data_IF_321013602561
#
_entry.id   IF_321013602561
#
_cell.length_a   1.000
_cell.length_b   1.000
_cell.length_c   1.000
_cell.angle_alpha   90.00
_cell.angle_beta   90.00
_cell.angle_gamma   90.00
#
_symmetry.space_group_name_H-M   'P 1'
#
loop_
_entity.id
_entity.type
_entity.pdbx_description
1 polymer ?
#
# COMPACT_ATOMS: atom_id res chain seq x y z
N UNK A 1 2.60 -12.54 38.96
CA UNK A 1 1.15 -11.83 38.25
C UNK A 1 0.23 -12.49 38.54
N UNK A 2 -1.22 -11.57 39.12
CA UNK A 2 -2.23 -12.51 39.59
C UNK A 2 -2.78 -12.96 39.30
N UNK A 3 -3.89 -13.94 39.88
CA UNK A 3 -4.66 -14.93 38.82
C UNK A 3 -5.58 -14.27 38.05
N UNK A 4 -6.51 -12.98 38.26
CA UNK A 4 -7.17 -12.03 37.40
C UNK A 4 -6.74 -11.99 36.14
N UNK A 5 -5.19 -11.29 36.20
CA UNK A 5 -4.53 -10.98 34.85
C UNK A 5 -3.94 -12.12 34.12
N UNK A 6 -3.66 -13.21 34.72
CA UNK A 6 -3.49 -14.59 34.07
C UNK A 6 -5.20 -14.87 33.34
N UNK A 7 -6.18 -15.25 33.90
CA UNK A 7 -7.44 -15.06 33.43
C UNK A 7 -7.37 -14.18 32.25
N UNK A 8 -7.53 -13.24 32.29
CA UNK A 8 -7.62 -11.72 31.52
C UNK A 8 -6.43 -12.41 29.82
N UNK A 9 -5.31 -13.08 30.00
CA UNK A 9 -4.54 -13.51 29.11
C UNK A 9 -5.28 -14.54 28.49
N UNK A 10 -5.95 -15.28 28.95
CA UNK A 10 -6.16 -16.81 28.69
C UNK A 10 -7.54 -16.21 28.25
N UNK A 11 -8.29 -15.32 28.21
CA UNK A 11 -9.83 -15.09 27.37
C UNK A 11 -9.11 -14.10 26.16
N UNK A 12 -7.55 -13.43 26.02
CA UNK A 12 -7.35 -12.88 24.81
C UNK A 12 -6.79 -13.91 23.98
N UNK A 13 -5.78 -14.88 24.52
CA UNK A 13 -5.60 -15.88 23.99
C UNK A 13 -6.82 -16.91 22.89
N UNK A 14 -7.40 -16.65 23.49
CA UNK A 14 -9.10 -17.80 23.02
C UNK A 14 -9.09 -17.16 22.03
N UNK A 15 -9.41 -15.58 22.27
CA UNK A 15 -9.85 -14.80 21.13
C UNK A 15 -8.99 -14.73 19.78
N UNK A 16 -7.61 -14.90 19.90
CA UNK A 16 -6.43 -15.19 19.22
C UNK A 16 -6.86 -16.39 18.31
N UNK A 17 -7.46 -17.63 18.94
CA UNK A 17 -7.29 -18.66 18.53
C UNK A 17 -8.75 -18.72 17.80
N UNK A 18 -9.67 -18.22 18.22
CA UNK A 18 -10.28 -18.13 17.41
C UNK A 18 -10.72 -16.97 16.25
N UNK A 19 -9.85 -15.70 15.70
CA UNK A 19 -9.40 -15.13 14.75
C UNK A 19 -8.41 -16.14 13.55
N UNK A 20 -8.01 -16.98 14.07
CA UNK A 20 -7.11 -17.38 13.63
C UNK A 20 -7.56 -19.18 12.95
N UNK A 21 -8.81 -19.40 13.29
CA UNK A 21 -9.59 -20.82 13.40
C UNK A 21 -10.67 -20.33 11.99
N UNK A 22 -10.81 -18.83 12.02
CA UNK A 22 -12.22 -18.35 10.91
C UNK A 22 -11.06 -17.60 10.00
N UNK A 23 -9.82 -16.92 9.88
CA UNK A 23 -9.03 -16.21 9.50
C UNK A 23 -7.51 -16.87 9.51
N UNK A 24 -7.20 -17.54 8.67
CA UNK A 24 -6.06 -18.67 9.12
C UNK A 24 -4.74 -17.85 8.65
N UNK A 25 -4.78 -16.89 7.50
CA UNK A 25 -3.83 -15.84 7.19
C UNK A 25 -3.12 -14.58 7.78
N UNK A 26 -4.28 -14.58 8.67
CA UNK A 26 -3.72 -13.92 10.04
C UNK A 26 -2.47 -14.18 10.95
N UNK A 27 -2.22 -15.18 10.95
CA UNK A 27 -1.01 -15.89 11.53
C UNK A 27 0.04 -15.71 12.03
N UNK A 28 0.61 -14.53 11.02
CA UNK A 28 1.86 -14.01 10.72
C UNK A 28 1.74 -12.53 12.03
N UNK A 29 0.62 -12.26 11.48
CA UNK A 29 0.36 -10.87 12.29
C UNK A 29 -0.11 -11.06 13.34
N UNK A 30 -0.43 -12.38 13.84
CA UNK A 30 -0.98 -12.40 15.62
C UNK A 30 0.44 -13.34 16.34
N UNK A 31 1.25 -13.41 15.52
CA UNK A 31 3.22 -14.07 16.25
C UNK A 31 3.17 -12.89 16.65
N UNK A 32 3.07 -11.87 15.74
CA UNK A 32 4.07 -10.69 16.20
C UNK A 32 3.90 -9.99 16.87
N UNK A 33 2.70 -10.17 17.60
CA UNK A 33 2.41 -8.95 18.76
C UNK A 33 2.15 -9.61 20.17
N UNK A 34 3.08 -8.87 20.99
CA UNK A 34 3.55 -9.60 22.42
C UNK A 34 2.42 -9.03 22.72
N UNK A 35 1.79 -9.41 24.04
CA UNK A 35 1.17 -9.23 25.18
C UNK A 35 1.93 -7.95 26.03
N UNK A 36 1.21 -6.61 26.62
CA UNK A 36 1.52 -5.34 27.26
C UNK A 36 0.40 -5.87 27.64
N UNK A 37 0.88 -5.89 29.56
CA UNK A 37 -0.29 -5.16 30.37
C UNK A 37 -0.40 -3.80 30.96
N UNK A 38 -1.93 -3.03 30.91
CA UNK A 38 -2.03 -1.89 31.20
C UNK A 38 -3.22 -1.42 31.71
N UNK A 39 -3.53 0.01 32.22
CA UNK A 39 -4.76 0.55 32.17
C UNK A 39 -4.98 1.46 31.13
N UNK A 40 -6.23 0.95 30.30
CA UNK A 40 -6.60 2.01 28.94
C UNK A 40 -8.25 2.24 29.06
N UNK A 41 -8.50 3.25 28.19
CA UNK A 41 -9.31 3.55 28.20
C UNK A 41 -10.98 2.40 27.78
N UNK A 42 -9.74 1.41 27.01
CA UNK A 42 -10.83 0.30 26.27
C UNK A 42 -10.23 -1.42 26.71
N UNK A 43 -11.00 -2.35 26.96
CA UNK A 43 -10.13 -3.69 27.19
C UNK A 43 -9.11 -3.38 26.55
N UNK A 44 -8.91 -3.59 25.07
CA UNK A 44 -7.53 -3.64 24.18
C UNK A 44 -6.82 -2.66 23.69
N UNK A 45 -5.90 -2.29 23.37
CA UNK A 45 -5.09 -1.05 23.02
C UNK A 45 -4.06 -2.37 21.91
N UNK A 46 -3.25 -0.72 20.87
CA UNK A 46 -2.09 -1.42 20.33
C UNK A 46 -1.26 0.27 20.01
N UNK A 47 0.13 -0.05 19.45
CA UNK A 47 0.85 0.38 19.01
C UNK A 47 1.79 0.07 18.07
N UNK A 48 1.25 -1.25 17.73
CA UNK A 48 1.95 -1.83 16.38
C UNK A 48 2.98 -2.80 17.08
N UNK A 49 3.76 -2.27 18.37
CA UNK A 49 4.25 -2.85 19.11
C UNK A 49 4.10 -3.98 20.00
N UNK A 50 2.97 -4.12 20.62
CA UNK A 50 2.41 -4.65 21.58
C UNK A 50 0.77 -5.00 21.46
N UNK A 51 0.36 -6.05 22.09
CA UNK A 51 -1.31 -5.48 21.89
C UNK A 51 -1.20 -5.53 23.79
N UNK A 52 -2.06 -3.98 23.94
CA UNK A 52 -2.36 -3.78 25.16
C UNK A 52 -3.45 -4.39 25.48
N UNK A 53 -3.48 -5.42 26.87
CA UNK A 53 -4.59 -5.70 27.90
C UNK A 53 -4.80 -4.56 29.08
N UNK A 54 -6.19 -4.47 29.11
CA UNK A 54 -6.61 -3.87 30.70
C UNK A 54 -7.62 -5.23 30.96
N UNK A 55 -6.98 -5.70 32.13
CA UNK A 55 -7.27 -7.08 32.49
C UNK A 55 -8.81 -7.03 33.12
N UNK A 56 -8.88 -5.58 34.01
CA UNK A 56 -10.11 -5.38 34.19
C UNK A 56 -11.41 -5.34 33.22
N UNK A 57 -11.25 -4.87 32.45
CA UNK A 57 -11.80 -4.44 31.43
C UNK A 57 -12.16 -5.29 30.75
N UNK A 58 -11.02 -6.46 29.95
CA UNK A 58 -11.98 -7.43 29.81
C UNK A 58 -12.12 -9.10 29.97
N UNK A 59 -12.31 -8.55 31.70
CA UNK A 59 -12.77 -9.54 32.18
C UNK A 59 -13.81 -9.11 32.52
N UNK A 60 -14.51 -7.83 32.71
CA UNK A 60 -16.03 -7.25 32.94
C UNK A 60 -16.56 -7.61 31.94
N UNK A 61 -16.10 -7.53 30.44
CA UNK A 61 -16.78 -7.83 29.14
C UNK A 61 -16.86 -9.33 29.15
N UNK A 62 -15.85 -9.78 29.63
CA UNK A 62 -16.07 -11.05 28.90
C UNK A 62 -17.16 -11.77 30.21
N UNK A 63 -17.08 -11.24 31.14
CA UNK A 63 -18.44 -11.52 32.19
C UNK A 63 -19.90 -11.32 31.73
N UNK A 64 -19.90 -10.19 30.78
CA UNK A 64 -21.01 -10.17 30.51
C UNK A 64 -21.44 -10.77 29.48
N UNK A 65 -20.61 -10.79 28.01
CA UNK A 65 -20.96 -11.27 27.08
C UNK A 65 -21.21 -13.40 27.00
N UNK A 66 -20.24 -13.68 27.81
CA UNK A 66 -19.64 -15.24 27.85
C UNK A 66 -18.85 -14.94 27.13
N UNK A 67 -18.50 -14.18 26.11
CA UNK A 67 -17.78 -14.50 24.52
C UNK A 67 -16.23 -14.07 24.91
N UNK A 68 -15.04 -14.61 24.24
CA UNK A 68 -14.26 -14.48 23.81
C UNK A 68 -14.30 -13.12 23.15
N UNK A 69 -13.13 -11.92 23.12
CA UNK A 69 -13.33 -10.46 22.26
C UNK A 69 -12.67 -10.63 21.29
N UNK A 70 -13.11 -11.56 20.15
CA UNK A 70 -12.43 -12.08 18.91
C UNK A 70 -12.21 -10.98 17.86
N UNK A 71 -13.68 -10.19 17.74
CA UNK A 71 -13.87 -9.27 16.99
C UNK A 71 -12.70 -8.01 17.28
N UNK A 72 -13.10 -7.45 18.84
CA UNK A 72 -11.78 -6.40 19.09
C UNK A 72 -10.18 -6.59 18.98
N UNK A 73 -9.66 -8.24 18.90
CA UNK A 73 -8.28 -8.57 18.88
C UNK A 73 -8.28 -8.15 17.18
N UNK A 74 -9.25 -8.79 16.42
CA UNK A 74 -8.95 -8.48 15.39
C UNK A 74 -9.15 -6.98 14.77
N UNK A 75 -10.05 -6.45 14.87
CA UNK A 75 -9.94 -4.82 15.45
C UNK A 75 -8.71 -4.11 15.15
N UNK A 76 -7.85 -4.75 16.60
CA UNK A 76 -6.33 -3.70 16.78
C UNK A 76 -5.32 -4.74 16.13
N UNK A 77 -5.77 -5.85 15.53
CA UNK A 77 -4.13 -5.92 14.37
C UNK A 77 -4.64 -5.53 13.23
N UNK A 78 -5.93 -4.95 12.19
CA UNK A 78 -5.89 -4.30 11.53
C UNK A 78 -5.33 -2.99 11.30
N UNK A 79 -5.37 -2.45 12.89
CA UNK A 79 -4.69 -1.25 13.01
C UNK A 79 -3.07 -1.19 12.37
N UNK A 80 -2.49 -1.90 12.83
CA UNK A 80 -1.10 -2.78 12.62
C UNK A 80 -1.06 -2.87 11.45
N UNK A 81 -1.80 -3.73 10.62
CA UNK A 81 -1.96 -4.60 9.54
C UNK A 81 -2.06 -2.86 8.05
N UNK A 82 -2.47 -2.60 8.51
CA UNK A 82 -2.72 -0.85 8.05
C UNK A 82 -2.04 -0.07 8.24
N UNK A 83 -1.23 -0.30 9.09
CA UNK A 83 -0.01 0.64 9.33
C UNK A 83 -0.54 2.29 10.01
N UNK A 84 -2.05 1.88 10.75
CA UNK A 84 -2.77 3.14 11.23
C UNK A 84 -1.52 3.91 12.26
N UNK A 85 -1.32 3.22 13.20
CA UNK A 85 0.10 3.93 14.38
C UNK A 85 1.28 4.91 14.06
N UNK A 86 1.91 3.82 12.80
CA UNK A 86 2.72 4.77 12.23
C UNK A 86 2.62 5.61 11.07
N UNK A 87 1.11 6.23 11.06
CA UNK A 87 0.86 7.16 10.26
C UNK A 87 0.24 8.53 10.57
N UNK A 88 0.41 8.01 12.53
CA UNK A 88 -0.49 9.35 13.15
C UNK A 88 0.23 10.71 13.42
N UNK A 89 1.42 10.46 13.29
CA UNK A 89 1.86 12.23 13.81
C UNK A 89 1.78 13.17 12.69
N UNK A 90 1.88 14.02 13.43
CA UNK A 90 1.32 15.57 12.77
C UNK A 90 -0.13 15.45 12.19
N UNK A 91 -1.12 14.44 12.47
CA UNK A 91 -2.37 14.58 12.16
C UNK A 91 -2.82 15.08 13.46
N UNK A 92 -4.37 15.40 13.54
CA UNK A 92 -5.84 15.74 14.11
C UNK A 92 -5.95 14.18 14.79
N UNK A 93 -5.62 13.69 15.75
CA UNK A 93 -5.74 12.85 16.74
C UNK A 93 -7.23 12.18 16.58
N UNK A 94 -7.93 13.30 16.82
CA UNK A 94 -9.87 12.65 17.29
C UNK A 94 -10.33 12.47 15.53
N UNK A 95 -9.90 13.33 14.44
CA UNK A 95 -10.12 12.86 13.19
C UNK A 95 -9.75 11.29 12.67
N UNK A 96 -8.34 11.53 13.23
CA UNK A 96 -7.80 10.18 12.34
C UNK A 96 -7.93 8.81 13.03
N UNK A 97 -8.17 8.92 14.59
CA UNK A 97 -8.61 8.08 15.41
C UNK A 97 -10.15 7.21 14.72
N UNK A 98 -10.97 8.25 14.51
CA UNK A 98 -11.98 7.60 14.23
C UNK A 98 -12.03 7.04 12.58
N UNK A 99 -11.46 7.90 11.53
CA UNK A 99 -11.66 7.46 10.26
C UNK A 99 -10.53 5.67 9.97
N UNK A 100 -9.29 5.84 11.21
CA UNK A 100 -9.07 4.10 11.04
C UNK A 100 -9.79 3.18 11.45
N UNK A 101 -10.50 3.83 12.93
CA UNK A 101 -11.54 2.76 13.00
C UNK A 101 -12.75 2.67 12.61
N UNK A 102 -13.26 3.42 11.55
CA UNK A 102 -14.32 2.93 10.67
C UNK A 102 -13.64 2.00 9.72
N UNK A 103 -12.53 1.84 9.15
CA UNK A 103 -11.83 1.53 8.12
C UNK A 103 -11.49 -0.06 8.41
N UNK A 104 -10.89 -0.05 10.10
CA UNK A 104 -10.98 -1.55 11.02
C UNK A 104 -12.43 -1.97 11.00
N UNK A 105 -13.02 -1.71 11.48
CA UNK A 105 -14.32 -2.18 11.68
C UNK A 105 -15.11 -2.32 10.06
N UNK A 106 -15.09 -2.04 9.48
CA UNK A 106 -15.54 -2.43 7.74
C UNK A 106 -14.97 -3.74 7.38
N UNK A 107 -13.42 -3.90 7.53
CA UNK A 107 -13.42 -4.42 7.05
C UNK A 107 -13.38 -5.90 7.89
N UNK A 108 -13.07 -5.73 9.51
CA UNK A 108 -13.72 -6.88 10.56
C UNK A 108 -15.43 -7.25 10.42
N UNK A 109 -16.07 -6.07 9.75
CA UNK A 109 -17.79 -6.66 9.49
C UNK A 109 -17.50 -7.53 8.38
N UNK A 110 -16.67 -7.39 7.70
CA UNK A 110 -16.36 -8.15 6.07
C UNK A 110 -15.69 -9.97 6.68
N UNK A 111 -14.67 -9.78 7.50
CA UNK A 111 -14.33 -10.97 7.68
C UNK A 111 -14.68 -12.09 8.39
N UNK A 112 -15.61 -11.34 9.79
CA UNK A 112 -16.28 -12.21 10.86
C UNK A 112 -17.57 -12.17 11.27
N UNK A 113 -18.19 -11.40 10.11
CA UNK A 113 -19.72 -10.44 10.26
C UNK A 113 -19.77 -9.45 11.03
N UNK A 114 -20.88 -8.83 10.72
CA UNK A 114 -21.34 -7.50 11.61
C UNK A 114 -21.16 -8.33 12.94
N UNK A 115 -20.81 -7.03 13.95
CA UNK A 115 -21.00 -7.13 15.32
C UNK A 115 -23.12 -7.62 15.66
N UNK A 116 -23.25 -7.91 17.05
CA UNK A 116 -24.50 -8.39 17.13
C UNK A 116 -25.15 -7.44 17.76
N UNK A 117 -26.57 -7.24 18.39
CA UNK A 117 -27.07 -6.26 18.74
C UNK A 117 -27.34 -5.06 17.96
N UNK A 118 -27.69 -3.60 19.01
CA UNK A 118 -28.26 -2.61 18.40
C UNK A 118 -27.04 -1.57 17.88
N UNK A 119 -26.18 -1.79 18.76
CA UNK A 119 -24.71 -1.48 18.40
C UNK A 119 -24.40 -1.99 17.39
N UNK A 120 -24.25 -2.64 16.94
CA UNK A 120 -23.99 -3.62 15.36
C UNK A 120 -24.86 -3.34 14.04
N UNK A 121 -25.77 -3.10 14.76
CA UNK A 121 -27.05 -2.21 13.80
C UNK A 121 -27.03 -1.23 13.25
N UNK A 122 -26.34 -0.40 14.12
CA UNK A 122 -26.10 1.30 14.09
C UNK A 122 -24.66 1.15 13.57
N UNK A 123 -23.16 0.75 13.69
CA UNK A 123 -21.85 0.69 12.52
C UNK A 123 -22.92 0.13 11.28
N UNK A 124 -23.08 -1.21 11.09
CA UNK A 124 -23.65 -1.41 9.62
C UNK A 124 -24.35 -0.18 8.79
N UNK A 125 -25.16 0.54 9.36
CA UNK A 125 -25.79 1.54 8.79
C UNK A 125 -24.71 2.71 8.65
N UNK A 126 -23.73 2.92 9.71
CA UNK A 126 -22.80 4.03 9.63
C UNK A 126 -22.16 4.04 8.16
N UNK A 127 -21.16 1.92 8.35
CA UNK A 127 -20.61 1.57 7.27
C UNK A 127 -20.94 1.84 5.68
N UNK A 128 -22.62 1.31 5.26
CA UNK A 128 -23.16 1.42 4.66
C UNK A 128 -23.59 2.95 3.84
N UNK A 129 -23.41 3.98 4.85
CA UNK A 129 -23.51 5.22 4.83
C UNK A 129 -22.06 6.17 4.11
N UNK A 130 -20.95 5.57 4.05
CA UNK A 130 -19.31 5.83 4.17
C UNK A 130 -19.22 5.45 2.77
N UNK A 131 -19.42 4.18 3.00
CA UNK A 131 -19.20 3.68 1.19
C UNK A 131 -20.56 4.19 0.22
N UNK A 132 -21.48 4.49 0.68
CA UNK A 132 -22.50 5.17 -0.28
C UNK A 132 -21.89 6.50 -0.58
N UNK A 133 -21.27 7.16 -0.03
CA UNK A 133 -20.47 8.55 0.09
C UNK A 133 -19.66 8.98 -0.36
N UNK A 134 -18.67 8.03 -0.17
CA UNK A 134 -17.28 7.54 -0.98
C UNK A 134 -17.23 6.55 -1.59
N UNK A 135 -17.50 7.71 -3.05
CA UNK A 135 -17.62 6.99 -4.43
C UNK A 135 -16.37 6.44 -4.64
N UNK A 136 -15.88 5.28 -5.28
CA UNK A 136 -14.36 4.74 -4.49
C UNK A 136 -14.27 3.89 -3.99
N UNK A 137 -12.84 4.25 -3.52
CA UNK A 137 -12.01 3.12 -2.55
C UNK A 137 -12.27 4.07 -0.91
N UNK A 138 -12.55 3.18 -0.01
CA UNK A 138 -12.71 3.81 1.31
C UNK A 138 -11.06 3.80 2.06
N UNK A 139 -10.56 4.25 2.32
CA UNK A 139 -8.74 5.06 3.23
C UNK A 139 -9.49 5.30 4.49
N UNK A 140 -8.92 4.77 5.05
CA UNK A 140 -8.65 5.95 6.42
C UNK A 140 -7.68 7.32 6.51
N UNK A 141 -6.50 6.94 4.89
CA UNK A 141 -6.42 8.62 4.73
C UNK A 141 -7.74 9.36 4.17
N UNK A 142 -8.25 8.68 3.19
CA UNK A 142 -9.73 9.49 2.49
C UNK A 142 -10.02 9.69 3.60
N UNK A 143 -10.88 9.45 4.31
CA UNK A 143 -11.99 9.39 5.42
C UNK A 143 -11.52 10.65 6.23
N UNK A 144 -10.34 10.37 6.56
CA UNK A 144 -9.74 11.85 7.51
C UNK A 144 -9.68 12.74 6.80
N UNK A 145 -9.55 13.01 5.60
CA UNK A 145 -9.05 14.43 4.56
C UNK A 145 -10.72 14.79 4.43
N UNK A 146 -11.84 13.90 4.48
CA UNK A 146 -13.32 13.90 4.03
C UNK A 146 -13.65 15.35 5.42
N UNK A 147 -13.07 14.36 6.38
CA UNK A 147 -13.58 14.69 7.82
C UNK A 147 -12.72 16.34 8.37
N UNK A 148 -11.63 16.15 7.67
CA UNK A 148 -11.07 18.03 7.96
C UNK A 148 -11.53 19.05 7.09
N UNK A 149 -12.16 18.71 6.26
CA UNK A 149 -13.11 19.38 5.48
C UNK A 149 -14.45 19.76 6.16
N UNK A 150 -14.84 18.68 6.96
CA UNK A 150 -16.37 19.29 7.48
C UNK A 150 -17.37 18.27 6.71
N UNK A 151 -16.60 17.91 5.82
CA UNK A 151 -18.17 17.30 4.91
C UNK A 151 -18.97 15.47 5.85
N UNK A 152 -18.30 15.50 6.65
CA UNK A 152 -18.61 14.66 8.09
C UNK A 152 -19.54 15.35 9.37
N UNK A 153 -19.25 16.66 9.25
CA UNK A 153 -19.14 17.36 11.01
C UNK A 153 -20.53 16.93 11.20
N UNK A 154 -21.75 16.65 10.38
CA UNK A 154 -23.10 16.09 11.64
C UNK A 154 -22.56 14.84 12.01
N UNK A 155 -21.98 13.58 11.27
CA UNK A 155 -21.47 12.32 12.10
C UNK A 155 -20.69 12.27 13.00
N UNK A 156 -19.59 13.26 13.20
CA UNK A 156 -18.62 12.57 13.76
C UNK A 156 -18.05 12.13 15.22
N UNK A 157 -19.06 13.30 15.89
CA UNK A 157 -19.08 13.10 17.51
C UNK A 157 -20.14 11.64 17.96
N UNK A 158 -21.23 11.63 16.78
CA UNK A 158 -21.27 10.15 17.21
C UNK A 158 -20.92 9.07 16.66
N UNK A 159 -20.01 9.43 15.73
CA UNK A 159 -19.59 7.80 15.27
C UNK A 159 -18.24 7.65 16.31
N UNK A 160 -17.91 8.68 17.06
CA UNK A 160 -16.68 8.48 17.49
C UNK A 160 -16.75 7.70 18.84
N UNK A 161 -17.94 7.24 19.31
CA UNK A 161 -18.21 6.78 20.52
C UNK A 161 -18.38 5.52 19.57
N UNK A 162 -19.10 5.47 18.56
CA UNK A 162 -20.17 4.33 17.78
C UNK A 162 -19.14 2.85 17.22
N UNK A 163 -17.86 3.90 16.71
CA UNK A 163 -16.73 2.94 16.33
C UNK A 163 -15.48 2.66 17.16
N UNK A 164 -15.50 3.26 18.85
CA UNK A 164 -14.50 3.31 19.40
C UNK A 164 -14.44 1.71 20.20
N UNK A 165 -13.35 0.43 19.47
CA UNK A 165 -12.87 -0.62 19.72
C UNK A 165 -11.93 -1.04 20.48
N UNK A 166 -10.88 -0.13 20.88
CA UNK A 166 -9.68 -0.04 21.05
C UNK A 166 -9.22 1.65 21.77
N UNK A 167 -8.56 1.26 22.28
CA UNK A 167 -7.64 2.59 22.72
C UNK A 167 -6.60 2.98 22.01
N UNK A 168 -6.31 4.05 21.26
CA UNK A 168 -5.57 4.54 20.19
C UNK A 168 -4.38 5.43 21.22
N UNK A 169 -4.82 5.96 22.39
CA UNK A 169 -3.95 6.69 23.46
C UNK A 169 -2.31 6.27 22.92
N UNK A 170 -2.03 5.18 23.04
CA UNK A 170 -0.18 4.95 22.60
C UNK A 170 0.06 5.31 21.32
N UNK A 171 -0.72 5.22 20.43
CA UNK A 171 -0.25 6.17 19.11
C UNK A 171 0.25 7.28 19.42
N UNK A 172 0.14 8.13 19.88
CA UNK A 172 0.29 9.15 20.33
C UNK A 172 1.16 9.45 21.65
N UNK A 173 1.99 8.55 21.88
CA UNK A 173 3.09 8.86 23.15
C UNK A 173 4.36 8.03 22.60
N UNK A 174 5.26 9.25 23.11
CA UNK A 174 6.55 8.71 22.69
C UNK A 174 7.44 7.53 23.04
N UNK A 175 6.64 6.90 24.28
CA UNK A 175 6.95 5.84 24.63
C UNK A 175 5.96 4.26 24.00
N UNK A 176 6.95 3.88 23.92
CA UNK A 176 6.31 2.31 23.08
C UNK A 176 5.68 1.47 24.04
N UNK A 177 4.47 1.04 23.96
CA UNK A 177 3.88 -0.33 25.16
C UNK A 177 4.61 -1.07 25.72
N UNK A 178 5.30 -1.98 24.45
CA UNK A 178 6.43 -3.30 24.66
C UNK A 178 7.40 -2.87 25.82
N UNK A 179 7.68 -1.41 26.46
CA UNK A 179 8.30 -1.30 27.71
C UNK A 179 7.61 -2.15 28.79
N UNK A 180 6.42 -2.19 28.68
CA UNK A 180 5.55 -2.33 29.80
C UNK A 180 5.21 -4.26 29.44
N UNK A 181 5.80 -4.63 28.81
CA UNK A 181 5.48 -6.00 28.43
C UNK A 181 5.92 -6.55 30.06
N UNK A 182 5.44 -7.71 30.04
CA UNK A 182 5.77 -8.66 31.69
C UNK A 182 6.86 -9.54 30.76
N UNK A 183 7.50 -9.26 32.32
CA UNK A 183 9.50 -10.40 31.60
C UNK A 183 8.63 -11.67 31.43
N UNK A 184 9.31 -12.09 30.33
CA UNK A 184 8.95 -13.75 29.54
C UNK A 184 7.54 -13.73 29.39
N UNK A 185 6.86 -12.87 28.68
CA UNK A 185 6.20 -12.45 26.92
C UNK A 185 6.52 -13.48 25.92
N UNK A 186 6.33 -14.07 25.96
CA UNK A 186 6.95 -14.87 24.53
C UNK A 186 6.15 -14.59 23.12
N UNK A 187 6.27 -14.01 22.02
CA UNK A 187 5.94 -14.38 20.58
C UNK A 187 4.83 -15.91 20.91
N UNK A 188 3.34 -15.32 20.65
CA UNK A 188 2.36 -16.67 20.25
C UNK A 188 3.20 -17.44 19.52
N UNK A 189 3.27 -18.97 19.84
CA UNK A 189 3.59 -19.77 18.77
C UNK A 189 2.13 -20.79 18.55
N UNK A 190 1.46 -20.86 17.23
CA UNK A 190 0.25 -21.60 17.37
C UNK A 190 0.72 -22.92 17.39
N UNK A 191 2.00 -23.65 16.82
CA UNK A 191 2.45 -24.90 16.89
C UNK A 191 2.73 -25.26 18.11
N UNK A 192 2.76 -24.64 18.90
CA UNK A 192 3.44 -25.44 20.21
C UNK A 192 1.95 -26.10 21.21
N UNK A 193 2.94 -27.38 21.96
CA UNK A 193 2.00 -27.83 22.51
C UNK A 193 1.41 -27.31 23.65
N UNK A 194 0.32 -27.76 23.83
CA UNK A 194 -0.15 -27.04 25.25
C UNK A 194 0.38 -28.27 26.27
N UNK A 195 1.31 -27.19 27.49
CA UNK A 195 1.84 -27.97 27.94
C UNK A 195 0.91 -27.39 29.07
N UNK A 196 0.68 -28.22 30.20
CA UNK A 196 0.41 -28.18 30.86
C UNK A 196 1.19 -28.00 32.47
N UNK A 197 1.39 -26.84 32.65
CA UNK A 197 2.61 -26.38 33.63
C UNK A 197 2.30 -26.29 35.25
N UNK A 198 2.64 -27.24 35.20
CA UNK A 198 2.33 -27.91 36.55
C UNK A 198 4.04 -27.91 37.03
N UNK A 199 5.17 -27.42 36.87
CA UNK A 199 6.56 -28.00 37.97
C UNK A 199 7.08 -26.04 38.16
N UNK A 200 6.92 -25.50 39.62
CA UNK A 200 7.87 -24.79 39.87
C UNK A 200 9.39 -25.09 39.70
N UNK A 201 10.08 -24.45 38.99
CA UNK A 201 11.58 -24.08 38.45
C UNK A 201 11.98 -22.78 39.01
N UNK A 202 12.98 -22.68 40.13
CA UNK A 202 13.65 -21.57 40.67
C UNK A 202 14.03 -21.00 39.72
N UNK A 203 13.88 -19.13 39.26
CA UNK A 203 14.43 -18.14 38.32
C UNK A 203 15.74 -17.85 39.35
N UNK A 204 16.42 -17.43 38.72
CA UNK A 204 18.05 -17.04 38.93
C UNK A 204 17.23 -15.48 38.70
N UNK A 205 18.60 -14.48 39.35
CA UNK A 205 18.24 -13.25 39.12
C UNK A 205 18.83 -12.50 38.12
N UNK A 206 18.80 -12.09 36.87
CA UNK A 206 19.80 -11.94 35.67
C UNK A 206 19.12 -11.02 35.37
N UNK A 207 19.83 -9.25 35.80
CA UNK A 207 20.67 -8.66 34.81
C UNK A 207 19.00 -7.96 34.26
N UNK A 208 18.37 -6.86 34.62
CA UNK A 208 17.52 -5.95 33.73
C UNK A 208 18.40 -5.28 32.61
N UNK A 209 17.99 -5.52 31.73
CA UNK A 209 18.69 -4.76 30.13
C UNK A 209 17.64 -3.71 29.93
N UNK A 210 17.59 -2.19 30.09
CA UNK A 210 17.08 -1.78 29.98
C UNK A 210 17.67 -1.03 28.41
N UNK A 211 16.49 -1.58 27.55
CA UNK A 211 16.60 -0.84 25.93
C UNK A 211 16.42 0.45 25.66
N UNK A 212 17.69 1.44 25.70
CA UNK A 212 17.46 2.71 24.87
C UNK A 212 16.67 2.29 23.52
N UNK A 213 15.59 2.56 23.71
CA UNK A 213 14.69 3.12 22.19
C UNK A 213 15.26 4.24 21.39
N UNK A 214 16.13 3.71 20.55
CA UNK A 214 16.51 4.26 19.31
C UNK A 214 15.35 4.57 18.58
N UNK A 215 15.30 5.92 17.82
CA UNK A 215 14.38 6.39 16.22
C UNK A 215 14.68 5.49 15.32
N UNK A 216 15.23 4.72 15.25
CA UNK A 216 15.71 4.15 14.48
C UNK A 216 14.64 2.68 14.39
N UNK A 217 13.99 2.63 15.88
CA UNK A 217 13.13 1.15 15.90
C UNK A 217 11.39 1.29 15.74
N UNK A 218 10.94 2.42 15.35
CA UNK A 218 9.86 2.63 14.59
C UNK A 218 10.08 2.73 13.42
N UNK A 219 11.11 3.08 12.37
CA UNK A 219 11.10 2.32 11.01
C UNK A 219 11.12 1.09 10.56
N UNK A 220 12.02 0.33 11.45
CA UNK A 220 12.36 -1.35 10.85
C UNK A 220 10.87 -1.82 11.24
N UNK A 221 10.21 -1.71 12.61
CA UNK A 221 8.67 -1.62 12.93
C UNK A 221 8.18 -1.63 11.78
N UNK A 222 7.46 -0.99 11.75
CA UNK A 222 7.00 -0.09 9.90
C UNK A 222 6.66 -1.68 9.03
N UNK A 223 8.17 -1.31 8.41
CA UNK A 223 8.76 -1.72 7.64
C UNK A 223 8.13 -3.39 7.88
N UNK A 224 8.66 -4.08 9.11
CA UNK A 224 8.30 -5.75 9.11
C UNK A 224 6.84 -5.60 9.19
N UNK A 225 5.92 -4.66 9.31
CA UNK A 225 4.59 -4.62 9.17
C UNK A 225 4.09 -4.36 7.76
N UNK A 226 4.80 -3.65 7.26
CA UNK A 226 4.15 -3.89 5.69
C UNK A 226 4.91 -5.39 5.22
N UNK A 227 6.11 -6.01 5.60
CA UNK A 227 6.06 -7.40 4.59
C UNK A 227 4.91 -8.04 5.35
N UNK A 228 4.53 -8.21 6.58
CA UNK A 228 3.77 -8.77 6.81
C UNK A 228 2.00 -8.31 6.03
N UNK A 229 2.00 -7.41 5.92
CA UNK A 229 0.84 -6.72 5.44
C UNK A 229 0.65 -7.23 3.74
N UNK A 230 1.78 -7.08 3.24
CA UNK A 230 1.96 -7.63 1.82
C UNK A 230 1.94 -9.26 1.71
N UNK A 231 2.62 -10.55 2.44
CA UNK A 231 2.14 -11.45 2.51
C UNK A 231 1.01 -12.05 2.84
N UNK A 232 -0.20 -11.10 3.74
CA UNK A 232 -1.47 -11.69 3.85
C UNK A 232 -2.04 -11.30 3.09
N UNK A 233 -1.88 -10.34 1.88
CA UNK A 233 -2.97 -9.87 0.86
C UNK A 233 -2.21 -10.81 0.05
N UNK A 234 -1.48 -11.75 -0.27
CA UNK A 234 -1.31 -12.63 -1.08
C UNK A 234 -1.55 -14.26 -0.78
N UNK A 235 -1.87 -13.99 0.47
CA UNK A 235 -2.39 -15.43 1.39
C UNK A 235 -4.16 -15.51 1.51
N UNK A 236 -4.34 -14.32 1.62
CA UNK A 236 -6.10 -13.65 1.46
C UNK A 236 -7.05 -13.57 0.01
N UNK A 237 -6.02 -13.53 -0.52
CA UNK A 237 -6.31 -13.62 -2.23
C UNK A 237 -6.36 -14.97 -3.37
N UNK A 238 -5.28 -15.73 -2.57
CA UNK A 238 -5.47 -17.31 -2.82
C UNK A 238 -6.46 -17.48 -2.43
N UNK A 239 -7.18 -17.51 -0.81
CA UNK A 239 -7.88 -18.19 -0.11
C UNK A 239 -9.38 -17.21 -0.75
N UNK A 240 -9.08 -16.58 -1.30
CA UNK A 240 -10.56 -16.00 -1.99
C UNK A 240 -11.01 -16.84 -2.89
N UNK A 241 -10.14 -17.27 -3.80
CA UNK A 241 -10.35 -18.19 -5.15
C UNK A 241 -10.86 -19.31 -5.09
N UNK A 242 -10.31 -19.67 -3.65
CA UNK A 242 -10.80 -21.04 -3.49
C UNK A 242 -12.37 -21.47 -2.23
N UNK A 243 -12.39 -19.99 -1.30
CA UNK A 243 -13.64 -20.51 -0.86
C UNK A 243 -14.48 -19.46 -0.85
N UNK A 244 -14.19 -18.40 -2.01
CA UNK A 244 -15.01 -17.17 -2.31
C UNK A 244 -15.42 -16.17 -1.23
N UNK A 245 -14.87 -16.01 -0.25
CA UNK A 245 -15.00 -15.21 0.95
C UNK A 245 -14.48 -14.12 0.37
N UNK A 246 -15.56 -13.03 0.85
CA UNK A 246 -15.09 -11.42 0.64
C UNK A 246 -14.31 -10.97 1.30
N UNK A 247 -12.76 -10.47 0.77
CA UNK A 247 -12.16 -9.27 1.31
C UNK A 247 -11.56 -8.53 0.79
N UNK A 248 -12.29 -8.09 -0.22
CA UNK A 248 -12.28 -7.13 -0.82
C UNK A 248 -11.67 -5.85 -0.06
N UNK A 249 -12.13 -4.73 0.70
CA UNK A 249 -11.97 -3.65 1.44
C UNK A 249 -10.51 -4.00 1.96
N UNK A 250 -10.66 -5.41 2.18
CA UNK A 250 -8.63 -5.60 2.94
C UNK A 250 -7.69 -5.58 2.32
N UNK A 251 -8.04 -5.96 0.97
CA UNK A 251 -6.87 -5.77 -0.20
C UNK A 251 -6.53 -4.85 -0.37
N UNK A 252 -7.16 -3.78 -0.72
CA UNK A 252 -7.64 -2.23 -1.34
C UNK A 252 -6.71 -1.35 -0.31
N UNK A 253 -7.11 -1.64 1.29
CA UNK A 253 -6.33 -0.96 2.01
C UNK A 253 -5.12 -1.19 2.56
N UNK A 254 -5.20 -2.68 2.43
CA UNK A 254 -3.46 -3.13 2.23
C UNK A 254 -2.54 -2.81 1.22
N UNK A 255 -3.30 -2.06 -0.19
CA UNK A 255 -2.52 -1.64 -1.23
C UNK A 255 -2.03 -0.35 -0.78
N UNK A 256 -3.40 0.60 -0.14
CA UNK A 256 -3.48 1.38 -0.07
C UNK A 256 -1.90 2.46 1.46
N UNK A 257 -2.05 1.08 2.01
CA UNK A 257 -1.07 1.50 3.33
C UNK A 257 0.22 0.61 2.97
N UNK A 258 0.61 0.28 2.05
CA UNK A 258 1.60 -0.53 1.79
C UNK A 258 2.49 0.20 0.04
N UNK A 259 1.58 0.78 -0.71
CA UNK A 259 1.92 1.74 -1.62
C UNK A 259 3.36 2.63 -1.04
N UNK A 260 4.35 2.01 -2.43
CA UNK A 260 5.51 2.62 -1.55
C UNK A 260 5.75 4.14 -2.67
N UNK A 261 5.88 4.88 -2.29
CA UNK A 261 6.73 6.58 -2.92
C UNK A 261 8.11 5.89 -3.69
N UNK A 262 7.85 5.61 -5.19
CA UNK A 262 9.12 5.03 -5.78
C UNK A 262 10.03 6.48 -6.36
N UNK A 263 11.15 6.39 -6.71
CA UNK A 263 12.02 7.59 -7.19
C UNK A 263 11.68 7.36 -8.81
N UNK A 264 11.10 8.59 -9.21
CA UNK A 264 10.87 8.48 -10.90
C UNK A 264 12.06 7.87 -11.66
N UNK A 265 13.34 8.39 -11.41
CA UNK A 265 14.31 7.70 -11.84
C UNK A 265 14.44 6.73 -12.17
N UNK A 266 14.44 5.52 -10.93
CA UNK A 266 14.20 4.25 -10.62
C UNK A 266 13.06 3.47 -11.37
N UNK A 267 11.87 4.37 -11.38
CA UNK A 267 10.59 3.50 -11.96
C UNK A 267 10.42 3.53 -13.64
N UNK A 268 11.04 4.92 -13.92
CA UNK A 268 10.80 5.17 -15.65
C UNK A 268 12.27 3.80 -16.40
N UNK A 269 13.38 3.47 -15.60
CA UNK A 269 14.54 2.82 -15.69
C UNK A 269 14.12 1.38 -15.51
N UNK A 270 13.18 1.43 -14.65
CA UNK A 270 12.63 -0.08 -14.18
C UNK A 270 11.43 -0.52 -15.44
N UNK A 271 10.73 0.60 -16.21
CA UNK A 271 10.44 0.27 -17.41
C UNK A 271 10.75 -0.08 -18.60
N UNK A 272 12.08 0.37 -18.93
CA UNK A 272 13.41 0.10 -19.92
C UNK A 272 13.96 -0.73 -19.68
N UNK A 273 13.65 -1.53 -18.91
CA UNK A 273 14.12 -2.80 -18.11
C UNK A 273 13.49 -3.83 -18.48
N UNK A 274 12.00 -4.13 -19.10
CA UNK A 274 10.74 -4.81 -19.36
C UNK A 274 10.79 -5.73 -20.94
N UNK A 275 11.32 -5.33 -21.55
CA UNK A 275 11.09 -5.47 -22.79
C UNK A 275 12.61 -6.36 -24.10
N UNK A 276 12.58 -7.46 -23.34
CA UNK A 276 13.34 -8.58 -24.10
C UNK A 276 12.85 -8.94 -25.38
N UNK A 277 13.57 -8.38 -26.70
CA UNK A 277 14.03 -8.87 -28.02
C UNK A 277 14.49 -9.80 -27.84
N UNK A 278 14.89 -11.37 -28.63
CA UNK A 278 15.48 -11.81 -29.40
C UNK A 278 16.22 -11.20 -30.46
N UNK A 279 17.01 -11.11 -31.15
CA UNK A 279 17.48 -10.36 -32.56
C UNK A 279 18.18 -11.47 -33.23
N UNK A 280 18.21 -12.08 -34.10
CA UNK A 280 18.23 -13.43 -35.09
C UNK A 280 19.36 -12.59 -36.02
N UNK A 281 20.66 -12.56 -35.60
CA UNK A 281 21.98 -11.71 -36.73
C UNK A 281 21.70 -12.50 -38.17
N UNK A 282 21.08 -12.32 -38.93
CA UNK A 282 21.21 -12.72 -40.39
C UNK A 282 22.66 -12.49 -41.05
N UNK A 283 24.02 -12.33 -40.24
CA UNK A 283 24.99 -11.54 -40.98
C UNK A 283 26.51 -12.62 -40.10
N UNK A 284 25.82 -13.08 -39.07
CA UNK A 284 26.75 -13.47 -37.96
C UNK A 284 26.49 -15.04 -37.55
N UNK A 285 26.88 -15.60 -37.23
CA UNK A 285 26.59 -17.31 -36.86
C UNK A 285 27.30 -17.76 -35.43
N UNK A 286 26.82 -18.36 -34.91
CA UNK A 286 27.64 -19.12 -33.77
C UNK A 286 28.79 -19.95 -33.21
N UNK A 287 29.60 -18.79 -32.99
CA UNK A 287 31.49 -20.05 -33.31
C UNK A 287 31.86 -20.68 -32.61
N UNK A 288 30.72 -21.41 -31.44
CA UNK A 288 30.91 -22.26 -30.68
C UNK A 288 30.49 -23.27 -31.77
N UNK A 289 29.03 -23.36 -32.31
CA UNK A 289 28.57 -24.07 -32.88
C UNK A 289 29.13 -24.48 -34.44
N UNK A 290 29.89 -23.84 -34.84
CA UNK A 290 30.66 -23.66 -36.27
C UNK A 290 32.07 -24.52 -35.92
N UNK A 291 32.31 -24.02 -34.65
CA UNK A 291 34.07 -25.09 -34.43
C UNK A 291 33.53 -26.41 -33.65
N UNK A 292 32.56 -27.01 -33.08
CA UNK A 292 31.82 -27.80 -32.49
C UNK A 292 31.64 -28.94 -33.81
N UNK A 293 30.65 -28.25 -34.81
CA UNK A 293 30.49 -28.91 -35.92
C UNK A 293 31.85 -29.67 -36.95
N UNK A 294 32.72 -28.65 -36.44
CA UNK A 294 34.06 -29.12 -37.60
C UNK A 294 34.77 -30.43 -36.93
N UNK A 295 35.15 -30.04 -35.35
CA UNK A 295 35.32 -30.93 -34.71
C UNK A 295 34.85 -32.29 -34.54
N UNK A 296 33.62 -32.46 -34.40
CA UNK A 296 32.91 -33.58 -34.33
C UNK A 296 32.49 -34.02 -35.78
N UNK A 297 31.77 -33.67 -36.30
CA UNK A 297 32.20 -34.15 -38.24
C UNK A 297 33.01 -33.55 -39.21
N UNK A 298 33.96 -33.10 -38.93
CA UNK A 298 35.04 -33.04 -39.74
C UNK A 298 34.84 -31.80 -40.51
N UNK A 299 33.76 -31.95 -42.04
CA UNK A 299 34.53 -31.08 -42.69
C UNK A 299 32.65 -30.38 -42.82
N UNK A 300 32.04 -30.84 -41.92
CA UNK A 300 30.32 -30.19 -41.91
C UNK A 300 30.48 -29.02 -40.89
N UNK A 301 30.54 -28.03 -40.89
CA UNK A 301 30.23 -27.10 -40.49
C UNK A 301 28.51 -26.82 -39.52
N UNK A 302 28.11 -26.53 -38.31
CA UNK A 302 26.90 -26.31 -37.91
C UNK A 302 26.62 -25.26 -37.89
N UNK A 303 25.84 -24.45 -38.69
CA UNK A 303 26.08 -22.81 -39.10
C UNK A 303 24.46 -22.09 -38.60
N UNK A 304 24.66 -22.41 -37.09
CA UNK A 304 23.13 -21.39 -36.34
C UNK A 304 23.45 -19.77 -36.39
N UNK A 305 22.72 -19.21 -36.92
CA UNK A 305 22.67 -17.34 -36.39
C UNK A 305 22.94 -17.48 -34.99
N UNK A 306 23.52 -16.18 -35.01
CA UNK A 306 24.04 -15.96 -33.56
C UNK A 306 22.85 -15.17 -32.88
N UNK A 307 22.18 -15.68 -32.03
CA UNK A 307 21.21 -14.95 -31.21
C UNK A 307 21.44 -13.68 -30.01
N UNK A 308 21.41 -12.31 -30.85
CA UNK A 308 22.12 -10.90 -30.43
C UNK A 308 20.94 -11.42 -29.11
N UNK A 309 21.40 -10.83 -28.00
CA UNK A 309 20.45 -10.62 -26.66
C UNK A 309 20.38 -8.92 -27.18
N UNK A 310 19.14 -8.23 -27.95
CA UNK A 310 19.18 -6.55 -27.89
C UNK A 310 18.97 -6.40 -26.42
N UNK A 311 19.29 -5.69 -26.25
CA UNK A 311 19.41 -4.60 -24.77
C UNK A 311 17.57 -4.28 -24.72
N UNK A 312 16.98 -4.25 -23.54
CA UNK A 312 15.49 -3.84 -22.98
C UNK A 312 15.38 -2.56 -23.41
N UNK A 313 14.50 -2.19 -24.53
CA UNK A 313 14.23 -0.60 -24.80
C UNK A 313 12.61 -0.44 -25.02
N UNK A 314 12.27 0.60 -24.20
CA UNK A 314 10.82 1.26 -24.16
C UNK A 314 10.78 1.74 -25.19
N UNK A 315 9.89 1.16 -25.92
CA UNK A 315 8.89 1.19 -27.40
C UNK A 315 8.08 2.88 -27.63
N UNK A 316 6.76 2.23 -26.75
CA UNK A 316 6.18 3.05 -26.35
C UNK A 316 5.65 3.50 -25.05
N UNK A 317 5.48 5.11 -25.13
CA UNK A 317 5.28 5.52 -23.53
C UNK A 317 4.35 6.97 -24.01
N UNK A 318 2.97 6.51 -22.44
CA UNK A 318 2.25 8.28 -22.82
C UNK A 318 2.65 9.06 -21.72
N UNK A 319 2.91 10.14 -22.01
CA UNK A 319 3.64 11.34 -20.48
C UNK A 319 1.81 12.07 -20.74
N UNK A 320 1.05 12.21 -19.74
CA UNK A 320 0.16 13.31 -19.45
C UNK A 320 0.46 14.05 -18.52
N UNK A 321 0.93 15.46 -18.80
CA UNK A 321 0.70 16.58 -18.36
C UNK A 321 -0.60 17.41 -18.03
N UNK A 322 -1.21 17.46 -16.49
CA UNK A 322 -2.10 18.45 -16.08
C UNK A 322 -1.55 19.44 -16.16
N UNK A 323 -2.69 20.58 -17.29
CA UNK A 323 -2.60 21.50 -17.68
C UNK A 323 -3.65 22.64 -17.01
N UNK A 324 -4.64 22.00 -15.54
CA UNK A 324 -4.89 22.69 -14.50
C UNK A 324 -4.25 23.84 -14.09
N UNK A 325 -4.98 24.91 -13.77
CA UNK A 325 -5.08 26.40 -13.19
C UNK A 325 -3.86 26.29 -12.21
N UNK A 326 -3.14 24.82 -11.47
CA UNK A 326 -2.36 25.26 -10.41
C UNK A 326 -1.20 24.29 -10.56
N UNK A 327 -0.99 24.18 -11.83
CA UNK A 327 0.25 23.73 -12.17
C UNK A 327 1.00 24.88 -13.00
N UNK A 328 1.92 24.97 -12.84
CA UNK A 328 3.08 25.78 -13.15
C UNK A 328 4.02 25.46 -14.62
N UNK A 329 3.96 26.14 -15.29
CA UNK A 329 4.60 25.80 -16.64
C UNK A 329 6.39 25.47 -16.35
N UNK A 330 6.42 26.22 -15.03
CA UNK A 330 8.38 26.18 -14.47
C UNK A 330 8.01 24.53 -13.88
N UNK A 331 6.78 24.26 -13.48
CA UNK A 331 7.07 22.63 -12.76
C UNK A 331 7.09 21.57 -14.22
N UNK A 332 6.30 21.82 -15.18
CA UNK A 332 6.17 20.94 -16.15
C UNK A 332 7.38 21.19 -16.79
N UNK A 333 7.96 22.27 -17.26
CA UNK A 333 9.50 22.15 -17.94
C UNK A 333 10.71 21.21 -16.67
N UNK A 334 10.74 21.36 -15.52
CA UNK A 334 11.16 20.34 -14.77
C UNK A 334 11.30 18.78 -14.99
N UNK A 335 9.88 18.73 -14.85
CA UNK A 335 9.22 17.33 -15.86
C UNK A 335 9.91 16.78 -16.60
N UNK A 336 9.24 17.23 -17.87
CA UNK A 336 10.67 17.61 -18.97
C UNK A 336 11.76 17.06 -18.97
N UNK A 337 12.54 17.89 -18.18
CA UNK A 337 14.04 18.16 -18.88
C UNK A 337 14.37 16.92 -17.83
N UNK A 338 14.02 16.76 -16.63
CA UNK A 338 14.75 15.75 -15.80
C UNK A 338 13.85 13.94 -16.67
N UNK A 339 12.66 13.83 -17.40
CA UNK A 339 12.28 13.14 -17.80
C UNK A 339 13.50 12.69 -19.18
N UNK A 340 13.10 13.52 -20.07
CA UNK A 340 14.68 13.91 -20.93
C UNK A 340 16.13 12.94 -20.77
N UNK A 341 17.01 13.96 -19.36
CA UNK A 341 17.97 13.57 -18.85
C UNK A 341 17.85 11.87 -18.73
N UNK A 342 16.50 11.02 -18.12
CA UNK A 342 16.74 9.79 -17.68
C UNK A 342 16.83 8.91 -19.21
N UNK A 343 15.92 9.55 -19.98
CA UNK A 343 15.76 9.01 -21.33
C UNK A 343 16.93 8.71 -21.60
N UNK A 344 17.85 9.64 -21.72
CA UNK A 344 19.56 10.20 -22.48
C UNK A 344 20.41 9.66 -21.46
N UNK A 345 20.24 9.34 -20.15
CA UNK A 345 21.02 8.66 -19.73
C UNK A 345 21.27 7.25 -19.51
N UNK A 346 20.62 6.45 -19.88
CA UNK A 346 20.90 4.76 -20.18
C UNK A 346 20.63 4.40 -21.55
N UNK A 347 21.90 3.26 -21.63
CA UNK A 347 21.51 2.51 -22.98
C UNK A 347 19.93 2.02 -23.13
N UNK A 348 19.11 2.57 -22.37
CA UNK A 348 17.73 1.57 -22.40
C UNK A 348 17.21 2.50 -23.30
N UNK A 349 17.33 3.72 -24.10
CA UNK A 349 16.22 3.46 -25.17
C UNK A 349 16.34 3.36 -26.02
N UNK A 350 15.80 2.78 -27.32
CA UNK A 350 16.32 2.20 -28.46
C UNK A 350 16.18 4.21 -29.73
N UNK A 351 16.96 3.64 -30.83
CA UNK A 351 16.96 4.13 -31.43
C UNK A 351 15.81 5.06 -31.78
N UNK A 352 14.29 4.47 -31.40
CA UNK A 352 13.15 4.56 -31.88
C UNK A 352 12.28 4.50 -30.80
N UNK A 353 12.14 5.90 -30.05
CA UNK A 353 10.87 5.64 -29.04
C UNK A 353 10.25 6.69 -29.25
N UNK A 354 8.92 6.11 -29.46
CA UNK A 354 7.55 6.75 -29.27
C UNK A 354 7.28 7.18 -28.19
N UNK A 355 7.20 8.34 -27.83
CA UNK A 355 7.11 9.15 -26.46
C UNK A 355 5.28 9.76 -27.08
N UNK A 356 4.04 9.61 -26.58
CA UNK A 356 2.85 11.02 -27.21
C UNK A 356 3.03 11.38 -25.51
N UNK A 357 3.07 12.97 -26.06
CA UNK A 357 2.32 13.71 -25.08
C UNK A 357 1.76 14.34 -24.92
N UNK A 358 0.20 14.08 -24.01
CA UNK A 358 -1.15 14.44 -23.75
C UNK A 358 -0.71 15.73 -22.87
N UNK A 359 -1.61 16.59 -23.34
CA UNK A 359 -2.05 17.68 -22.21
C UNK A 359 -3.96 17.94 -21.91
N UNK A 360 -3.98 17.55 -20.60
CA UNK A 360 -5.34 17.62 -20.49
C UNK A 360 -5.41 18.25 -18.85
N UNK A 361 -6.51 19.05 -18.96
CA UNK A 361 -7.25 19.42 -17.74
C UNK A 361 -8.57 18.76 -17.32
N UNK A 362 -9.51 19.27 -17.33
CA UNK A 362 -11.24 18.63 -17.44
C UNK A 362 -11.20 17.85 -19.06
N UNK A 363 -10.13 18.36 -19.56
CA UNK A 363 -10.69 17.26 -21.53
C UNK A 363 -9.51 17.38 -21.55
N UNK A 364 -8.76 16.78 -22.75
CA UNK A 364 -8.02 16.31 -23.43
C UNK A 364 -7.39 17.58 -24.75
N UNK A 365 -6.43 18.49 -24.15
CA UNK A 365 -6.26 19.83 -24.99
C UNK A 365 -5.43 19.46 -26.16
N UNK A 366 -4.55 18.95 -26.34
CA UNK A 366 -3.37 18.17 -27.02
C UNK A 366 -3.15 16.97 -26.95
N UNK A 367 -2.24 16.24 -28.18
CA UNK A 367 -1.67 15.15 -27.97
C UNK A 367 -0.67 15.23 -29.13
N UNK A 368 0.46 15.25 -28.84
CA UNK A 368 1.47 15.62 -29.51
C UNK A 368 2.46 13.88 -29.76
N UNK A 369 2.86 13.40 -31.01
CA UNK A 369 3.59 12.18 -31.25
C UNK A 369 5.00 12.50 -31.27
N UNK A 370 5.73 11.91 -30.59
CA UNK A 370 7.72 12.45 -30.63
C UNK A 370 8.09 11.11 -30.67
N UNK A 371 9.26 11.19 -32.01
CA UNK A 371 9.53 9.76 -31.97
C UNK A 371 11.16 9.61 -31.33
N UNK A 372 11.88 10.62 -30.57
CA UNK A 372 13.09 10.08 -30.05
C UNK A 372 13.11 11.44 -28.86
N UNK A 373 14.02 10.96 -28.23
CA UNK A 373 14.41 11.54 -26.50
C UNK A 373 14.89 13.37 -26.88
N UNK A 374 15.70 13.38 -28.35
CA UNK A 374 15.42 14.99 -28.72
C UNK A 374 14.80 15.84 -28.92
N UNK A 375 13.37 15.14 -30.16
CA UNK A 375 12.38 15.97 -30.41
C UNK A 375 11.63 16.08 -28.91
N UNK A 376 11.50 15.45 -27.69
CA UNK A 376 10.65 15.13 -26.91
C UNK A 376 11.63 17.09 -25.79
N UNK A 377 12.90 16.89 -25.99
CA UNK A 377 13.77 18.12 -25.18
C UNK A 377 13.39 19.17 -26.32
N UNK A 378 13.59 19.24 -27.59
CA UNK A 378 13.07 20.50 -27.96
C UNK A 378 11.73 20.82 -27.95
N UNK A 379 10.69 19.62 -27.45
CA UNK A 379 9.21 19.94 -27.40
C UNK A 379 9.16 21.00 -26.28
N UNK A 380 9.64 20.10 -24.79
CA UNK A 380 9.82 20.74 -23.99
C UNK A 380 10.09 22.39 -23.71
N UNK A 381 11.58 22.60 -24.59
CA UNK A 381 11.89 24.18 -24.57
C UNK A 381 10.30 25.10 -25.72
N UNK A 382 10.00 24.46 -26.41
CA UNK A 382 9.04 25.58 -26.87
C UNK A 382 7.57 24.76 -26.98
N UNK A 383 7.20 24.65 -25.19
CA UNK A 383 6.08 24.43 -24.47
C UNK A 383 5.25 25.36 -24.37
N UNK A 384 4.05 24.80 -24.73
CA UNK A 384 3.10 25.66 -25.14
C UNK A 384 1.85 25.21 -24.43
N UNK A 385 1.83 25.60 -23.09
CA UNK A 385 0.60 24.91 -22.10
C UNK A 385 -0.92 25.02 -22.60
N UNK A 386 -1.87 24.46 -22.96
CA UNK A 386 -3.14 23.99 -23.64
C UNK A 386 -4.09 24.13 -22.31
N UNK A 387 -5.22 24.59 -22.31
CA UNK A 387 -6.30 24.61 -20.87
C UNK A 387 -6.31 25.14 -20.20
N UNK A 388 -5.90 25.36 -18.81
CA UNK A 388 -6.29 25.92 -17.73
C UNK A 388 -7.42 25.95 -16.58
N UNK A 389 -8.14 25.30 -17.11
CA UNK A 389 -9.84 24.47 -16.35
C UNK A 389 -9.43 23.59 -15.00
N UNK A 390 -10.59 23.17 -14.67
CA UNK A 390 -10.60 22.55 -13.77
C UNK A 390 -9.57 21.18 -13.69
N UNK A 391 -9.37 20.49 -12.68
CA UNK A 391 -8.91 19.06 -12.91
C UNK A 391 -9.90 17.67 -13.16
N UNK A 392 -9.58 17.03 -14.04
CA UNK A 392 -10.53 16.06 -13.82
C UNK A 392 -9.36 14.75 -14.70
N UNK A 393 -9.05 13.62 -14.21
CA UNK A 393 -7.71 12.45 -14.86
C UNK A 393 -8.37 12.06 -15.63
N UNK A 394 -9.57 11.14 -15.42
CA UNK A 394 -10.34 10.44 -16.30
C UNK A 394 -10.77 10.78 -17.50
N UNK A 395 -10.63 12.01 -18.58
CA UNK A 395 -10.55 11.90 -19.70
C UNK A 395 -9.23 11.62 -20.22
N UNK A 396 -8.12 11.73 -19.70
CA UNK A 396 -6.97 11.35 -20.75
C UNK A 396 -6.77 10.14 -20.45
N UNK A 397 -7.53 9.21 -19.17
CA UNK A 397 -7.59 7.41 -19.29
C UNK A 397 -8.39 7.00 -20.55
N UNK A 398 -9.85 7.57 -20.44
CA UNK A 398 -10.30 7.53 -21.56
C UNK A 398 -10.18 7.48 -23.06
N UNK A 399 -9.40 8.39 -23.24
CA UNK A 399 -8.60 8.89 -24.46
C UNK A 399 -7.34 7.56 -24.72
N UNK A 400 -6.96 7.60 -24.38
CA UNK A 400 -5.55 6.49 -24.37
C UNK A 400 -6.41 5.15 -24.13
N UNK A 401 -7.23 4.88 -23.43
CA UNK A 401 -7.94 3.84 -23.71
C UNK A 401 -8.46 3.73 -24.95
N UNK A 402 -8.98 4.38 -25.45
CA UNK A 402 -9.79 4.39 -26.70
C UNK A 402 -8.17 4.70 -28.31
N UNK A 403 -7.23 5.02 -27.69
CA UNK A 403 -5.84 4.31 -28.75
C UNK A 403 -5.47 3.13 -28.67
N UNK A 404 -5.85 2.26 -27.21
CA UNK A 404 -5.36 1.57 -27.08
C UNK A 404 -6.46 0.05 -28.04
N UNK A 405 -7.71 0.80 -27.83
CA UNK A 405 -8.36 -0.09 -28.63
C UNK A 405 -8.66 -0.20 -30.06
N UNK A 406 -8.31 1.18 -30.27
CA UNK A 406 -8.10 1.37 -32.06
C UNK A 406 -6.49 1.04 -32.55
N UNK A 407 -5.72 0.57 -31.59
CA UNK A 407 -4.56 -0.11 -32.04
C UNK A 407 -3.34 0.58 -32.36
N UNK A 408 -3.50 1.83 -31.90
CA UNK A 408 -2.38 3.55 -32.24
C UNK A 408 -1.23 2.88 -31.69
N UNK A 409 -1.04 1.86 -30.47
CA UNK A 409 0.09 0.94 -30.07
C UNK A 409 0.25 -0.50 -30.14
N UNK A 410 1.59 -0.45 -30.38
CA UNK A 410 1.83 -1.84 -30.40
C UNK A 410 2.24 -2.12 -29.14
N UNK A 411 2.77 -2.15 -28.51
CA UNK A 411 3.00 -2.53 -26.91
C UNK A 411 3.35 -1.09 -26.13
N UNK A 412 2.13 -0.76 -25.38
CA UNK A 412 2.47 0.23 -24.33
C UNK A 412 2.95 -0.28 -23.29
N UNK A 413 4.17 0.26 -23.25
CA UNK A 413 5.26 0.20 -21.84
C UNK A 413 4.10 0.78 -20.39
N UNK A 414 3.76 1.88 -20.57
CA UNK A 414 3.28 2.78 -19.47
C UNK A 414 2.72 3.71 -19.74
N UNK A 415 2.63 4.61 -18.63
CA UNK A 415 1.82 5.97 -18.43
C UNK A 415 2.03 6.76 -17.43
N UNK A 416 2.56 7.66 -17.68
CA UNK A 416 3.41 8.86 -16.47
C UNK A 416 1.77 10.01 -16.34
N UNK A 417 1.66 10.11 -15.26
CA UNK A 417 0.53 11.45 -15.93
C UNK A 417 1.03 12.09 -14.44
N UNK A 418 1.41 13.64 -14.76
CA UNK A 418 2.34 14.84 -14.39
C UNK A 418 1.45 15.45 -13.68
N UNK A 419 1.57 15.65 -12.55
CA UNK A 419 -0.19 16.56 -11.75
C UNK A 419 0.27 16.74 -10.36
N UNK A 420 0.09 17.97 -9.73
CA UNK A 420 -0.16 18.40 -8.44
C UNK A 420 -0.75 17.37 -7.63
N UNK A 421 -1.46 16.43 -8.11
CA UNK A 421 -2.23 15.63 -7.52
C UNK A 421 -3.47 15.99 -6.90
N UNK A 422 -4.24 17.01 -7.63
CA UNK A 422 -5.63 17.68 -6.96
C UNK A 422 -6.89 17.55 -8.14
N UNK A 423 -7.20 16.08 -8.16
CA UNK A 423 -7.77 16.04 -9.23
C UNK A 423 -9.16 15.12 -9.06
N UNK A 424 -9.94 14.29 -9.73
CA UNK A 424 -10.94 13.32 -9.95
C UNK A 424 -10.51 12.02 -10.45
N UNK A 425 -10.20 11.48 -9.91
CA UNK A 425 -9.43 9.99 -10.35
C UNK A 425 -9.94 9.15 -10.84
N UNK A 426 -9.60 8.13 -12.03
CA UNK A 426 -10.31 7.18 -12.64
C UNK A 426 -10.81 5.71 -11.75
N UNK A 427 -11.86 5.73 -11.22
CA UNK A 427 -12.49 4.38 -10.69
C UNK A 427 -12.32 2.83 -10.83
N UNK A 428 -11.45 2.70 -12.27
CA UNK A 428 -11.23 1.43 -12.98
C UNK A 428 -9.55 1.57 -13.12
N UNK A 429 -8.96 0.23 -12.92
CA UNK A 429 -7.95 -0.22 -13.02
C UNK A 429 -7.67 -0.24 -14.97
N UNK A 430 -6.60 0.38 -15.60
CA UNK A 430 -6.08 0.46 -17.44
C UNK A 430 -5.43 -0.92 -17.26
N UNK A 431 -5.43 -1.20 -18.76
CA UNK A 431 -5.07 -2.26 -18.92
C UNK A 431 -3.03 -2.59 -19.34
N UNK A 432 -2.71 -1.36 -18.96
CA UNK A 432 -1.27 -0.57 -19.22
C UNK A 432 -1.19 -0.50 -17.60
N UNK A 433 0.28 -0.06 -17.37
CA UNK A 433 0.79 0.17 -15.97
C UNK A 433 0.82 1.74 -15.90
N UNK A 434 0.15 2.49 -14.61
CA UNK A 434 0.08 3.92 -14.35
C UNK A 434 1.24 4.49 -13.29
N UNK A 435 1.69 5.40 -13.10
CA UNK A 435 2.60 6.39 -12.40
C UNK A 435 2.24 7.54 -12.24
N UNK A 436 1.56 8.38 -11.09
CA UNK A 436 1.43 9.58 -10.83
C UNK A 436 2.52 10.37 -10.73
N UNK A 437 3.19 10.89 -11.21
CA UNK A 437 4.27 12.15 -10.64
C UNK A 437 3.97 13.24 -10.08
N UNK A 438 4.41 13.37 -9.09
CA UNK A 438 3.92 14.72 -8.49
C UNK A 438 5.13 15.74 -8.28
N UNK A 439 5.02 17.06 -8.35
CA UNK A 439 5.61 18.18 -8.59
C UNK A 439 6.75 18.33 -7.19
N UNK A 440 5.31 18.38 -6.02
CA UNK A 440 6.39 18.31 -4.72
C UNK A 440 5.51 17.29 -3.58
N UNK A 441 5.90 17.35 -2.66
CA UNK A 441 5.71 16.33 -1.44
C UNK A 441 4.22 16.51 -0.64
N UNK A 442 3.42 17.78 -1.24
CA UNK A 442 1.96 18.49 -0.64
C UNK A 442 0.97 17.74 -1.53
N UNK A 443 1.13 16.58 -2.21
CA UNK A 443 -0.04 16.49 -3.20
C UNK A 443 -0.96 15.51 -2.04
N UNK A 444 -1.78 14.82 -2.80
CA UNK A 444 -2.89 13.96 -1.54
C UNK A 444 -2.53 12.53 -2.28
N UNK A 445 -1.38 11.53 -1.17
CA UNK A 445 -1.09 10.47 -2.06
C UNK A 445 -1.83 9.59 -1.55
N UNK A 446 -3.38 10.50 -1.04
CA UNK A 446 -3.83 9.31 -0.56
C UNK A 446 -5.58 8.82 -1.69
N UNK A 447 -5.47 10.17 -2.26
CA UNK A 447 -6.57 10.10 -3.46
C UNK A 447 -6.40 9.15 -4.64
N UNK A 448 -4.88 9.27 -4.75
CA UNK A 448 -4.14 8.21 -5.96
C UNK A 448 -4.66 6.88 -5.71
N UNK A 449 -5.17 6.18 -7.00
CA UNK A 449 -5.33 5.07 -6.85
C UNK A 449 -4.81 4.09 -6.71
N UNK A 450 -5.14 2.96 -5.75
CA UNK A 450 -3.84 1.73 -5.19
C UNK A 450 -3.13 1.02 -5.91
N UNK A 451 -3.71 0.74 -7.14
CA UNK A 451 -3.15 0.52 -8.19
C UNK A 451 -2.27 1.11 -9.20
N UNK A 452 -1.97 2.74 -8.78
CA UNK A 452 -1.41 3.32 -9.77
C UNK A 452 0.24 3.38 -8.71
N UNK A 453 0.95 3.85 -9.45
CA UNK A 453 2.80 4.42 -8.53
C UNK A 453 2.74 5.65 -8.41
N UNK A 454 2.82 5.76 -7.22
CA UNK A 454 3.01 7.45 -6.73
C UNK A 454 4.48 7.76 -6.69
N UNK A 455 4.88 8.98 -7.84
CA UNK A 455 6.32 8.83 -7.71
C UNK A 455 6.38 10.80 -7.37
N UNK A 456 7.48 11.25 -7.03
CA UNK A 456 7.32 12.09 -6.30
C UNK A 456 8.78 13.01 -7.18
N UNK A 457 8.76 13.89 -7.98
CA UNK A 457 10.35 14.74 -8.44
C UNK A 457 10.91 15.12 -7.00
N UNK A 458 11.99 14.99 -6.85
CA UNK A 458 12.58 15.22 -6.02
C UNK A 458 12.88 17.21 -6.59
N UNK A 459 13.00 17.63 -5.34
CA UNK A 459 13.18 19.49 -5.43
C UNK A 459 14.41 19.90 -5.24
N UNK A 460 15.41 19.12 -4.58
CA UNK A 460 16.43 19.13 -3.87
C UNK A 460 17.83 18.35 -4.84
N UNK A 461 17.54 18.51 -6.52
CA UNK A 461 18.59 18.49 -7.04
C UNK A 461 19.40 19.74 -7.99
#
# INVERSE_FOLDING_TARGET
MDARTQLAIRVVELARTEVLAQNPFFAAAVGRVPFALGTFARPLATDGAALGIDAERVLGRFAETGEPPAHDVLHALLHCILLHPFSAPGRDERLWNLACDICAERIAAELCGPREGPRGVALAAAISTVETRCSGSVSAQRLYRLMMRGEWEGHVERWEELFAADDHAPWWRETPMAAYAPEGAQAFDPDAPATDSGESGEVEEGASVGREVDEGDDGALREEWKRIARALKVEAQALQRVRGTRIGSLVEEVEAATSERVDYASWLRQFAAMGEHLRISDEEFDPVLYTFGLSRYGNLPLIEPLEQREERRIREFVIVIDTSQSVSGDAVRRFVDETCSILQSGDAFADQVQVRVIQCDAQVQADDIIDDARALEEWGRALELRGFGGTDFRPAFEYVDGLVAEGAFRDLGGLVYFTDGWGVYPDYRPGYPVAFAFYDDDHRAEDVPPWAVQVVLNPER
#
